data_IF_836781397647
#
_entry.id   IF_836781397647
#
_cell.length_a   1.000
_cell.length_b   1.000
_cell.length_c   1.000
_cell.angle_alpha   90.00
_cell.angle_beta   90.00
_cell.angle_gamma   90.00
#
_symmetry.space_group_name_H-M   'P 1'
#
loop_
_entity.id
_entity.type
_entity.pdbx_description
1 polymer ?
#
# COMPACT_ATOMS: atom_id res chain seq x y z
N UNK A 1 52.34 46.94 1.57
CA UNK A 1 50.45 46.54 1.35
C UNK A 1 49.93 45.03 0.85
N UNK A 2 49.65 44.60 1.73
CA UNK A 2 48.52 43.20 1.74
C UNK A 2 47.29 43.58 0.86
N UNK A 3 46.93 43.51 0.17
CA UNK A 3 45.59 43.59 -0.25
C UNK A 3 44.82 42.53 0.30
N UNK A 4 43.13 43.09 0.98
CA UNK A 4 42.22 42.92 1.20
C UNK A 4 41.36 42.04 0.33
N UNK A 5 41.25 40.74 0.24
CA UNK A 5 40.44 40.10 -0.99
C UNK A 5 39.09 40.08 -0.51
N UNK A 6 38.13 40.34 -0.11
CA UNK A 6 37.20 40.36 0.15
C UNK A 6 36.24 39.53 -0.28
N UNK A 7 36.02 37.90 0.25
CA UNK A 7 34.99 37.45 -0.31
C UNK A 7 33.42 37.64 -0.02
N UNK A 8 32.98 37.97 -0.87
CA UNK A 8 31.12 37.98 -0.52
C UNK A 8 30.84 36.64 -0.31
N UNK A 9 30.44 36.49 0.83
CA UNK A 9 29.40 35.25 1.28
C UNK A 9 28.07 35.88 0.56
N UNK A 10 27.53 35.51 -0.20
CA UNK A 10 25.73 35.50 -0.87
C UNK A 10 25.46 34.96 0.38
N UNK A 11 25.17 35.57 1.52
CA UNK A 11 24.03 35.03 2.44
C UNK A 11 22.49 34.61 1.44
N UNK A 12 22.38 33.37 1.40
CA UNK A 12 21.06 32.73 1.36
C UNK A 12 20.05 33.21 2.11
N UNK A 13 19.18 34.03 1.89
CA UNK A 13 18.09 34.43 3.09
C UNK A 13 17.28 33.18 2.94
N UNK A 14 16.74 33.10 3.90
CA UNK A 14 15.71 32.23 4.37
C UNK A 14 14.60 32.68 3.50
N UNK A 15 13.71 31.59 2.59
CA UNK A 15 12.25 32.20 2.35
C UNK A 15 11.18 33.17 3.12
N UNK A 16 10.92 33.86 3.01
CA UNK A 16 9.69 34.92 4.04
C UNK A 16 8.56 35.19 3.11
N UNK A 17 7.65 34.61 3.63
CA UNK A 17 6.08 35.06 3.50
C UNK A 17 5.70 35.58 5.09
N UNK A 18 4.97 37.17 4.66
CA UNK A 18 4.22 37.92 5.48
C UNK A 18 2.98 37.81 4.93
N UNK A 19 2.13 37.91 6.54
CA UNK A 19 0.67 37.50 5.98
C UNK A 19 -0.08 39.37 6.51
N UNK A 20 -1.00 39.38 5.77
CA UNK A 20 -2.22 40.35 5.88
C UNK A 20 -2.15 41.17 7.15
N UNK A 21 -1.81 40.03 8.41
CA UNK A 21 -1.44 40.42 9.48
C UNK A 21 -0.70 41.60 10.18
N UNK A 22 0.48 41.46 9.39
CA UNK A 22 2.07 41.36 9.69
C UNK A 22 2.99 40.24 10.11
N UNK A 23 2.26 39.11 10.53
CA UNK A 23 3.06 37.94 10.96
C UNK A 23 4.14 37.72 9.64
N UNK A 24 5.02 36.97 10.01
CA UNK A 24 6.09 37.27 9.40
C UNK A 24 6.73 35.50 9.30
N UNK A 25 6.30 34.80 8.35
CA UNK A 25 7.27 32.83 8.50
C UNK A 25 8.64 33.28 7.40
N UNK A 26 9.40 32.90 8.23
CA UNK A 26 10.90 32.48 7.84
C UNK A 26 11.04 31.00 7.66
N UNK A 27 11.43 30.67 6.38
CA UNK A 27 11.62 29.19 5.93
C UNK A 27 12.16 28.83 5.22
N UNK A 28 11.53 27.14 4.25
CA UNK A 28 11.78 27.38 3.00
C UNK A 28 10.51 26.55 2.36
N UNK A 29 10.21 27.37 1.51
CA UNK A 29 8.90 26.93 1.06
C UNK A 29 8.47 25.37 0.39
N UNK A 30 8.02 24.79 0.86
CA UNK A 30 7.87 23.42 0.37
C UNK A 30 6.97 23.08 -0.72
N UNK A 31 5.45 23.88 -0.35
CA UNK A 31 4.08 23.85 -1.66
C UNK A 31 3.55 24.19 -1.54
N UNK A 32 2.99 25.15 -2.38
CA UNK A 32 1.22 25.56 -2.57
C UNK A 32 0.02 25.05 -3.38
N UNK A 33 -0.30 24.45 -2.05
CA UNK A 33 -1.37 23.25 -3.09
C UNK A 33 -3.21 23.72 -2.60
N UNK A 34 -3.74 24.01 -3.49
CA UNK A 34 -5.69 24.79 -3.06
C UNK A 34 -5.17 26.16 -2.86
N UNK A 35 -5.39 25.98 -1.25
CA UNK A 35 -6.16 27.17 -0.84
C UNK A 35 -4.56 26.64 0.75
N UNK A 36 -3.95 26.42 -0.07
CA UNK A 36 -2.55 26.03 1.32
C UNK A 36 -1.51 26.08 1.14
N UNK A 37 -0.31 27.04 1.88
CA UNK A 37 0.69 27.17 1.97
C UNK A 37 1.41 26.07 3.17
N UNK A 38 2.39 25.78 2.59
CA UNK A 38 3.32 24.77 3.19
C UNK A 38 4.95 25.51 3.16
N UNK A 39 5.28 25.32 4.59
CA UNK A 39 6.61 26.26 4.72
C UNK A 39 7.31 24.99 5.82
N UNK A 40 8.65 25.30 5.58
CA UNK A 40 9.40 24.78 6.48
C UNK A 40 9.98 25.31 7.14
N UNK A 41 9.56 26.19 8.57
CA UNK A 41 10.72 26.68 9.30
C UNK A 41 11.22 26.10 10.51
N UNK A 42 12.61 26.44 10.29
CA UNK A 42 13.60 25.58 11.32
C UNK A 42 13.28 25.52 12.29
N UNK A 43 12.75 26.50 13.42
CA UNK A 43 12.42 26.58 14.93
C UNK A 43 10.71 25.94 15.04
N UNK A 44 10.22 25.69 14.32
CA UNK A 44 8.60 25.83 14.14
C UNK A 44 7.68 24.20 13.44
N UNK A 45 9.51 24.12 12.47
CA UNK A 45 8.88 22.79 11.95
C UNK A 45 8.00 22.91 10.57
N UNK A 46 6.77 22.47 10.25
CA UNK A 46 5.76 22.45 9.17
C UNK A 46 4.73 23.46 9.42
N UNK A 47 4.79 24.91 8.88
CA UNK A 47 3.67 25.51 9.19
C UNK A 47 2.83 25.52 8.07
N UNK A 48 1.57 25.51 7.95
CA UNK A 48 0.61 25.81 7.18
C UNK A 48 -0.46 26.85 7.43
N UNK A 49 -0.03 27.69 6.17
CA UNK A 49 -1.03 28.90 6.22
C UNK A 49 -1.85 29.09 4.61
N UNK A 50 -3.59 29.93 5.12
CA UNK A 50 -4.33 29.72 4.16
C UNK A 50 -3.66 30.92 3.02
N UNK A 51 -3.38 30.40 1.50
CA UNK A 51 -2.82 31.10 0.71
C UNK A 51 -3.34 32.90 0.60
N UNK A 52 -4.59 33.04 0.66
CA UNK A 52 -5.56 33.68 0.61
C UNK A 52 -5.60 34.75 2.16
N UNK A 53 -4.62 34.26 3.53
CA UNK A 53 -3.69 35.67 4.11
C UNK A 53 -2.03 35.95 3.73
N UNK A 54 -1.64 35.39 2.60
CA UNK A 54 -0.22 35.83 2.29
C UNK A 54 -0.42 37.22 1.45
N UNK A 55 0.48 38.14 2.27
CA UNK A 55 0.25 38.92 1.52
C UNK A 55 1.66 38.87 0.88
N UNK A 56 2.82 38.92 1.26
CA UNK A 56 4.07 38.87 0.78
C UNK A 56 4.70 37.29 0.21
N UNK A 57 5.05 36.81 -0.82
CA UNK A 57 5.87 35.58 -0.65
C UNK A 57 7.23 36.08 -1.47
N UNK A 58 8.80 35.87 -0.75
CA UNK A 58 10.11 35.71 -1.67
C UNK A 58 10.31 34.41 -1.23
N UNK A 59 10.79 33.89 -2.28
CA UNK A 59 11.73 32.34 -2.29
C UNK A 59 13.25 32.75 -3.56
N UNK A 60 14.04 32.79 -2.37
CA UNK A 60 15.04 32.68 -2.99
C UNK A 60 16.12 31.78 -3.83
N UNK A 61 15.54 30.55 -3.35
CA UNK A 61 16.04 29.77 -4.07
C UNK A 61 14.50 28.94 -5.21
N UNK A 62 14.82 28.94 -6.73
CA UNK A 62 13.83 28.67 -7.69
C UNK A 62 12.73 27.07 -7.22
N UNK A 63 11.67 27.49 -7.58
CA UNK A 63 10.61 26.66 -7.51
C UNK A 63 10.01 26.33 -8.55
N UNK A 64 9.22 25.43 -8.62
CA UNK A 64 8.06 25.06 -9.86
C UNK A 64 6.88 25.46 -9.46
N UNK A 65 6.80 26.26 -10.14
CA UNK A 65 5.46 27.27 -10.25
C UNK A 65 4.17 26.74 -11.64
N UNK A 66 2.59 25.73 -11.18
CA UNK A 66 2.37 25.56 -11.99
C UNK A 66 1.50 26.52 -11.72
N UNK A 67 0.86 27.50 -13.25
CA UNK A 67 -0.08 28.29 -13.93
C UNK A 67 -1.36 27.84 -13.41
N UNK A 68 -2.32 28.30 -13.51
CA UNK A 68 -4.07 28.23 -13.52
C UNK A 68 -4.44 27.50 -15.18
N UNK A 69 -3.23 27.99 -16.32
CA UNK A 69 -3.63 27.52 -17.79
C UNK A 69 -2.46 25.85 -17.64
N UNK A 70 -2.06 25.24 -15.68
CA UNK A 70 -1.79 24.25 -16.77
C UNK A 70 -0.06 24.64 -16.76
N UNK A 71 0.23 25.75 -17.27
CA UNK A 71 2.03 25.66 -17.37
C UNK A 71 2.80 25.79 -16.30
N UNK A 72 3.94 24.87 -16.49
CA UNK A 72 4.80 24.78 -15.31
C UNK A 72 5.97 25.84 -15.70
N UNK A 73 6.34 26.87 -14.75
CA UNK A 73 7.36 27.89 -14.85
C UNK A 73 8.38 27.54 -13.85
N UNK A 74 9.85 27.67 -13.78
CA UNK A 74 10.70 26.92 -13.01
C UNK A 74 11.31 28.47 -12.48
N UNK A 75 11.72 29.65 -11.32
CA UNK A 75 12.04 30.28 -11.05
C UNK A 75 12.07 30.62 -9.40
N UNK A 76 12.58 31.93 -9.23
CA UNK A 76 12.21 32.57 -7.62
C UNK A 76 10.95 33.53 -7.77
N UNK A 77 10.50 33.30 -6.49
CA UNK A 77 9.54 34.45 -6.32
C UNK A 77 9.89 35.58 -5.47
N UNK A 78 8.84 36.56 -5.98
CA UNK A 78 8.86 37.80 -4.81
C UNK A 78 7.67 38.42 -5.42
N UNK A 79 6.92 38.67 -4.12
CA UNK A 79 5.53 39.95 -4.82
C UNK A 79 6.03 40.80 -4.55
N UNK A 80 5.94 41.81 -5.35
CA UNK A 80 5.93 43.05 -6.27
C UNK A 80 4.69 43.86 -6.82
N UNK A 81 4.20 44.78 -6.47
CA UNK A 81 3.41 45.50 -6.67
C UNK A 81 1.44 44.96 -6.66
N UNK A 82 1.32 44.44 -5.36
CA UNK A 82 0.03 43.35 -5.40
C UNK A 82 0.41 42.35 -6.02
N UNK A 83 1.72 41.63 -6.54
CA UNK A 83 1.44 40.62 -8.27
C UNK A 83 2.70 39.51 -7.57
N UNK A 84 2.60 38.26 -7.78
CA UNK A 84 3.60 37.17 -7.77
C UNK A 84 4.61 37.48 -8.70
N UNK A 85 5.81 37.59 -9.10
CA UNK A 85 6.54 37.56 -9.79
C UNK A 85 7.83 36.87 -9.78
N UNK A 86 7.71 35.97 -10.54
CA UNK A 86 8.16 34.68 -11.13
C UNK A 86 9.23 35.09 -11.68
N UNK A 87 11.08 35.18 -11.44
CA UNK A 87 12.07 35.14 -12.34
C UNK A 87 12.36 34.11 -12.65
N UNK A 88 12.45 33.44 -14.02
CA UNK A 88 13.11 32.69 -14.80
C UNK A 88 14.31 33.13 -15.38
N UNK A 89 15.07 32.34 -16.13
CA UNK A 89 16.49 32.88 -16.48
C UNK A 89 16.64 33.69 -17.23
N UNK A 90 15.27 33.55 -18.32
CA UNK A 90 15.14 34.21 -19.70
C UNK A 90 14.15 35.81 -19.33
N UNK A 91 12.97 35.31 -18.29
CA UNK A 91 11.68 36.15 -18.60
C UNK A 91 11.54 36.39 -16.67
N UNK A 92 10.74 37.55 -16.54
CA UNK A 92 10.08 37.85 -15.03
C UNK A 92 8.70 37.46 -15.70
N UNK A 93 7.83 36.62 -15.44
CA UNK A 93 6.17 36.54 -15.17
C UNK A 93 5.65 37.16 -14.15
N UNK A 94 4.51 38.36 -14.51
CA UNK A 94 3.86 39.03 -13.21
C UNK A 94 2.76 38.54 -13.03
N UNK A 95 2.30 37.35 -12.02
CA UNK A 95 1.24 37.24 -12.06
C UNK A 95 0.27 37.45 -10.93
N UNK A 96 -1.30 37.44 -11.23
CA UNK A 96 -2.00 37.49 -9.90
C UNK A 96 -2.00 36.68 -9.27
N UNK A 97 -1.98 36.49 -7.13
CA UNK A 97 -2.19 35.58 -6.66
C UNK A 97 -2.96 34.51 -7.29
N UNK A 98 -4.01 34.96 -7.44
CA UNK A 98 -5.02 34.12 -8.20
C UNK A 98 -4.74 32.79 -9.22
N UNK A 99 -3.63 33.32 -9.83
CA UNK A 99 -2.85 32.92 -11.71
C UNK A 99 -1.72 31.49 -11.19
N UNK A 100 -1.48 31.87 -9.71
CA UNK A 100 -0.54 30.90 -8.90
C UNK A 100 -1.03 29.66 -8.57
N UNK A 101 -1.68 28.62 -9.47
CA UNK A 101 -2.21 27.29 -9.19
C UNK A 101 -1.47 26.68 -8.45
N UNK A 102 -0.33 26.03 -8.51
CA UNK A 102 0.80 25.23 -7.66
C UNK A 102 1.92 26.05 -7.64
N UNK A 103 2.38 25.59 -6.45
CA UNK A 103 4.20 25.65 -6.24
C UNK A 103 4.70 24.47 -5.43
N UNK A 104 5.76 23.83 -6.17
CA UNK A 104 6.48 22.91 -5.18
C UNK A 104 8.13 23.11 -5.44
N UNK A 105 8.88 23.23 -4.01
CA UNK A 105 10.18 23.14 -4.22
C UNK A 105 10.63 21.83 -5.13
N UNK A 106 11.71 21.78 -5.77
CA UNK A 106 12.42 20.23 -5.97
C UNK A 106 12.11 19.23 -5.58
N UNK A 107 12.44 18.71 -4.26
CA UNK A 107 11.92 17.55 -3.65
C UNK A 107 9.88 17.18 -3.72
N UNK A 108 9.41 18.65 -3.61
CA UNK A 108 7.78 18.03 -3.62
C UNK A 108 8.04 17.94 -5.41
N UNK A 109 8.49 18.44 -6.32
CA UNK A 109 8.01 17.97 -7.61
C UNK A 109 8.73 16.50 -8.04
N UNK A 110 9.63 16.05 -7.59
CA UNK A 110 10.22 15.31 -8.01
C UNK A 110 9.51 14.13 -7.18
N UNK A 111 8.93 14.17 -5.90
CA UNK A 111 8.13 13.37 -5.46
C UNK A 111 6.69 13.46 -6.14
N UNK A 112 5.74 14.63 -7.38
CA UNK A 112 4.41 14.62 -7.85
C UNK A 112 4.92 13.62 -9.08
N UNK A 113 6.58 14.02 -9.74
CA UNK A 113 6.69 13.30 -10.88
C UNK A 113 7.07 11.84 -10.69
N UNK A 114 7.65 11.05 -9.66
CA UNK A 114 7.11 10.02 -8.95
C UNK A 114 5.96 9.39 -9.20
N UNK A 115 5.01 9.61 -8.98
CA UNK A 115 2.85 9.66 -8.53
C UNK A 115 2.79 9.43 -10.42
N UNK A 116 3.29 10.44 -10.92
CA UNK A 116 2.63 10.48 -12.22
C UNK A 116 3.55 9.17 -13.08
N UNK A 117 4.23 8.56 -12.90
CA UNK A 117 5.27 7.42 -13.86
C UNK A 117 6.19 6.83 -13.05
N UNK A 118 5.62 5.88 -12.29
CA UNK A 118 6.32 5.15 -11.11
C UNK A 118 6.75 3.98 -11.95
N UNK A 119 8.18 3.67 -11.54
CA UNK A 119 8.71 2.79 -11.99
C UNK A 119 8.27 1.46 -11.07
N UNK A 120 8.52 0.18 -11.64
CA UNK A 120 7.55 -0.73 -11.26
C UNK A 120 7.99 -1.49 -9.53
N UNK A 121 9.26 -0.68 -9.20
CA UNK A 121 9.64 -0.97 -7.92
C UNK A 121 9.20 -0.07 -7.08
N UNK A 122 8.71 0.84 -7.17
CA UNK A 122 8.12 1.80 -6.75
C UNK A 122 6.79 1.86 -6.25
N UNK A 123 6.41 2.29 -5.25
CA UNK A 123 4.81 2.49 -4.22
C UNK A 123 4.41 1.26 -3.80
N UNK A 124 5.06 0.27 -3.59
CA UNK A 124 5.06 -1.24 -3.09
C UNK A 124 5.23 -0.47 -1.33
N UNK A 125 3.90 -0.93 -0.88
CA UNK A 125 3.65 -1.05 1.18
C UNK A 125 3.20 -2.27 1.19
N UNK A 126 3.39 -3.00 2.27
CA UNK A 126 3.13 -4.18 2.68
C UNK A 126 3.75 -4.53 4.41
N UNK A 127 2.99 -5.62 4.74
CA UNK A 127 3.81 -5.95 5.91
C UNK A 127 4.22 -7.56 5.68
N UNK A 128 5.43 -8.00 6.58
CA UNK A 128 6.31 -9.08 7.05
C UNK A 128 6.04 -9.05 8.14
N UNK A 129 5.34 -10.72 8.53
CA UNK A 129 5.38 -10.94 9.99
C UNK A 129 6.11 -12.64 10.18
N UNK A 130 6.68 -12.94 11.67
CA UNK A 130 7.39 -13.88 12.05
C UNK A 130 6.53 -14.70 12.93
N UNK A 131 6.21 -15.40 13.40
CA UNK A 131 5.19 -15.99 14.55
C UNK A 131 5.77 -17.21 15.11
N UNK A 132 6.14 -17.43 16.38
CA UNK A 132 6.81 -18.71 17.00
C UNK A 132 6.13 -19.15 18.03
N UNK A 133 5.81 -20.53 18.28
CA UNK A 133 4.90 -20.64 19.28
C UNK A 133 5.52 -22.24 19.69
N UNK A 134 5.69 -22.85 20.90
CA UNK A 134 6.06 -24.09 21.53
C UNK A 134 5.36 -24.29 23.07
N UNK A 135 5.47 -25.82 23.55
CA UNK A 135 4.96 -26.01 24.62
C UNK A 135 6.41 -26.78 24.89
N UNK A 136 6.50 -27.21 26.35
CA UNK A 136 7.52 -28.27 26.81
C UNK A 136 7.12 -28.51 28.12
N UNK A 137 7.54 -30.14 28.55
CA UNK A 137 7.24 -30.34 29.66
C UNK A 137 6.32 -31.40 29.39
N UNK A 138 5.17 -31.39 29.85
CA UNK A 138 3.87 -32.71 29.38
C UNK A 138 3.68 -32.68 28.16
N UNK A 139 3.79 -31.81 27.09
CA UNK A 139 3.43 -31.79 25.77
C UNK A 139 5.03 -30.83 24.86
N UNK A 140 5.22 -31.04 24.01
CA UNK A 140 6.58 -31.09 23.20
C UNK A 140 5.99 -30.31 21.74
N UNK A 141 5.64 -29.25 21.52
CA UNK A 141 5.11 -28.85 20.43
C UNK A 141 5.70 -27.61 19.55
N UNK A 142 6.12 -27.19 18.69
CA UNK A 142 6.79 -26.10 17.96
C UNK A 142 6.42 -25.98 16.72
N UNK A 143 5.57 -24.39 16.65
CA UNK A 143 5.40 -23.90 15.61
C UNK A 143 5.94 -22.52 14.95
N UNK A 144 6.37 -22.55 13.70
CA UNK A 144 6.46 -21.72 12.90
C UNK A 144 5.61 -21.15 11.89
N UNK A 145 5.43 -19.44 11.73
CA UNK A 145 4.23 -19.72 10.90
C UNK A 145 4.95 -17.81 10.25
N UNK A 146 5.23 -17.34 9.25
CA UNK A 146 5.43 -16.38 7.80
C UNK A 146 4.29 -16.11 7.51
N UNK A 147 3.73 -14.55 7.17
CA UNK A 147 2.89 -14.23 6.41
C UNK A 147 3.78 -12.60 5.95
N UNK A 148 3.85 -13.07 4.95
CA UNK A 148 4.12 -11.30 3.61
C UNK A 148 2.90 -11.01 2.71
N UNK A 149 2.40 -9.85 2.86
CA UNK A 149 2.04 -9.05 1.85
C UNK A 149 1.61 -7.46 1.53
N UNK A 150 2.26 -7.48 0.03
CA UNK A 150 2.82 -6.07 -0.52
C UNK A 150 1.44 -6.14 -1.43
N UNK A 151 1.52 -5.01 -1.63
CA UNK A 151 0.90 -3.70 -2.73
C UNK A 151 1.33 -2.47 -3.21
N UNK A 152 1.40 -2.71 -4.51
CA UNK A 152 1.59 -1.30 -5.39
C UNK A 152 0.69 -0.97 -5.71
N UNK A 153 -0.12 0.39 -5.12
CA UNK A 153 -0.99 1.06 -6.04
C UNK A 153 -0.71 2.24 -6.44
N UNK A 154 -1.10 2.44 -7.71
CA UNK A 154 -1.21 3.41 -8.94
C UNK A 154 -2.48 4.31 -8.61
N UNK A 155 -2.09 5.00 -9.61
CA UNK A 155 -3.64 5.73 -10.01
C UNK A 155 -4.73 4.78 -10.87
N UNK A 156 -3.93 3.86 -11.37
CA UNK A 156 -4.95 3.18 -12.38
C UNK A 156 -4.90 1.60 -11.76
N UNK A 157 -4.35 1.26 -11.68
CA UNK A 157 -3.81 -0.30 -11.50
C UNK A 157 -3.29 -0.89 -9.59
N UNK A 158 -3.67 -1.77 -9.39
CA UNK A 158 -2.92 -2.48 -8.14
C UNK A 158 -2.65 -3.85 -8.33
N UNK A 159 -0.86 -3.83 -8.26
CA UNK A 159 -0.50 -5.33 -7.77
C UNK A 159 -0.42 -5.76 -6.91
N UNK A 160 -1.18 -6.64 -6.14
CA UNK A 160 -1.09 -7.58 -4.85
C UNK A 160 -0.05 -9.07 -5.28
N UNK A 161 0.95 -9.04 -3.84
CA UNK A 161 1.27 -10.32 -3.89
C UNK A 161 1.39 -10.76 -2.43
N UNK A 162 1.22 -12.02 -2.09
CA UNK A 162 1.01 -12.53 -0.74
C UNK A 162 1.78 -13.85 -0.60
N UNK A 163 2.21 -14.26 0.68
CA UNK A 163 2.41 -15.25 0.95
C UNK A 163 2.95 -15.38 2.07
N UNK A 164 2.06 -16.77 2.37
CA UNK A 164 1.97 -17.64 3.66
C UNK A 164 2.75 -18.98 4.05
N UNK A 165 3.24 -19.17 5.13
CA UNK A 165 3.64 -20.66 5.27
C UNK A 165 3.83 -20.66 7.03
N UNK A 166 3.33 -22.14 6.72
CA UNK A 166 3.22 -22.60 8.64
C UNK A 166 3.32 -23.40 8.66
N UNK A 167 4.67 -24.16 9.44
CA UNK A 167 5.49 -25.53 9.42
C UNK A 167 4.70 -25.60 11.82
N UNK A 168 4.10 -26.64 11.84
CA UNK A 168 3.89 -26.89 13.36
C UNK A 168 4.10 -28.18 13.81
N UNK A 169 4.96 -28.65 14.60
CA UNK A 169 5.19 -30.29 14.89
C UNK A 169 4.97 -30.60 16.44
N UNK A 170 4.50 -31.37 16.43
CA UNK A 170 3.96 -31.68 17.95
C UNK A 170 4.99 -33.44 18.35
N UNK A 171 5.13 -33.78 19.75
CA UNK A 171 5.83 -35.24 19.79
C UNK A 171 4.41 -36.46 20.09
N UNK A 172 4.26 -36.85 19.42
CA UNK A 172 2.89 -38.15 19.43
C UNK A 172 3.48 -39.05 19.91
N UNK A 173 3.28 -39.91 20.81
CA UNK A 173 3.91 -41.48 21.28
C UNK A 173 5.42 -41.48 20.76
N UNK A 174 6.26 -40.35 22.05
CA UNK A 174 7.21 -40.20 21.94
C UNK A 174 8.53 -40.03 20.09
N UNK A 175 7.87 -39.98 19.18
CA UNK A 175 8.07 -39.59 17.88
C UNK A 175 7.67 -38.13 17.72
N UNK A 176 8.18 -37.73 16.95
CA UNK A 176 8.43 -36.00 16.52
C UNK A 176 7.37 -36.44 15.01
N UNK A 177 5.92 -36.12 14.95
CA UNK A 177 5.24 -35.88 14.54
C UNK A 177 4.18 -34.88 13.47
N UNK A 178 4.53 -34.05 12.13
CA UNK A 178 4.07 -33.05 12.08
C UNK A 178 2.50 -32.57 12.06
N UNK A 179 1.65 -31.55 12.38
CA UNK A 179 0.97 -31.55 12.68
C UNK A 179 0.05 -30.39 12.13
N UNK A 180 1.02 -29.52 11.35
CA UNK A 180 0.74 -28.72 10.06
C UNK A 180 2.01 -28.57 9.31
N UNK A 181 1.50 -28.49 7.96
CA UNK A 181 2.84 -27.53 7.18
C UNK A 181 2.08 -27.33 6.16
N UNK A 182 1.68 -26.26 5.43
CA UNK A 182 1.17 -25.00 4.29
C UNK A 182 1.88 -24.32 3.90
N UNK A 183 1.98 -24.26 2.86
CA UNK A 183 2.53 -23.34 1.97
C UNK A 183 1.67 -22.15 0.64
N UNK A 184 1.15 -20.97 0.90
CA UNK A 184 0.61 -20.35 0.01
C UNK A 184 1.28 -19.12 -0.71
N UNK A 185 1.03 -18.65 -1.74
CA UNK A 185 1.36 -17.63 -2.51
C UNK A 185 0.52 -17.26 -3.26
N UNK A 186 0.64 -16.04 -4.16
CA UNK A 186 -0.08 -15.62 -5.04
C UNK A 186 0.06 -14.30 -5.49
N UNK A 187 -0.19 -13.84 -6.61
CA UNK A 187 -0.02 -12.71 -7.21
C UNK A 187 -0.99 -12.08 -7.92
N UNK A 188 -1.64 -10.46 -8.08
CA UNK A 188 -3.08 -10.23 -8.07
C UNK A 188 -2.73 -9.22 -9.13
N UNK A 189 -3.77 -8.62 -10.22
CA UNK A 189 -3.51 -7.42 -10.83
C UNK A 189 -4.71 -6.96 -11.37
N UNK A 190 -5.04 -5.83 -10.78
CA UNK A 190 -6.52 -5.29 -11.17
C UNK A 190 -6.05 -3.56 -11.79
N UNK A 191 -6.70 -3.65 -12.67
CA UNK A 191 -6.71 -2.23 -13.77
C UNK A 191 -8.13 -1.79 -13.61
N UNK A 192 -8.29 -0.17 -13.15
CA UNK A 192 -9.36 0.79 -13.02
C UNK A 192 -9.80 0.98 -14.57
N UNK A 193 -10.98 0.30 -15.13
CA UNK A 193 -11.43 0.92 -16.38
C UNK A 193 -12.14 2.00 -16.10
N UNK A 194 -13.09 2.33 -15.03
CA UNK A 194 -13.45 3.22 -14.43
C UNK A 194 -12.73 3.54 -12.86
N UNK A 195 -13.24 4.79 -12.07
CA UNK A 195 -13.02 5.21 -10.47
C UNK A 195 -13.84 3.73 -10.08
N UNK A 196 -14.86 3.05 -10.17
CA UNK A 196 -15.83 2.62 -9.57
C UNK A 196 -15.29 0.78 -10.08
N UNK A 197 -15.03 0.50 -11.39
CA UNK A 197 -14.66 -0.35 -12.13
C UNK A 197 -13.38 -1.33 -12.31
N UNK A 198 -12.95 -2.07 -12.22
CA UNK A 198 -12.20 -2.77 -12.29
C UNK A 198 -11.66 -4.28 -13.21
N UNK A 199 -10.83 -4.38 -14.06
CA UNK A 199 -10.85 -5.55 -14.39
C UNK A 199 -9.49 -6.72 -13.53
N UNK A 200 -9.35 -7.73 -12.83
CA UNK A 200 -8.80 -8.65 -12.43
C UNK A 200 -8.65 -9.80 -13.10
N UNK A 201 -7.06 -9.80 -12.54
CA UNK A 201 -6.41 -10.98 -12.90
C UNK A 201 -5.66 -11.89 -11.72
N UNK A 202 -5.58 -13.01 -11.46
CA UNK A 202 -4.87 -13.49 -10.71
C UNK A 202 -4.48 -14.98 -10.72
N UNK A 203 -3.05 -15.24 -9.62
CA UNK A 203 -2.18 -17.02 -10.21
C UNK A 203 -2.10 -16.99 -8.62
N UNK A 204 -2.72 -18.39 -7.50
CA UNK A 204 -2.53 -18.52 -6.63
C UNK A 204 -1.82 -19.91 -7.00
N UNK A 205 -1.00 -20.29 -5.83
CA UNK A 205 -0.05 -21.21 -5.52
C UNK A 205 -0.15 -22.33 -4.08
N UNK A 206 -0.42 -23.17 -4.00
CA UNK A 206 -1.03 -23.75 -2.41
C UNK A 206 -0.30 -25.24 -2.31
N UNK A 207 0.46 -25.62 -1.33
CA UNK A 207 0.96 -26.92 -0.77
C UNK A 207 0.41 -27.03 0.52
N UNK A 208 -0.27 -28.26 0.61
CA UNK A 208 -1.36 -28.61 2.23
C UNK A 208 -0.90 -29.63 2.18
N UNK A 209 0.08 -30.50 3.23
CA UNK A 209 0.48 -32.14 3.12
C UNK A 209 -0.86 -32.33 3.92
N UNK A 210 -1.53 -31.81 4.89
CA UNK A 210 -2.32 -32.37 5.53
C UNK A 210 -3.86 -32.37 4.80
N UNK A 211 -3.84 -31.94 3.61
CA UNK A 211 -4.96 -31.88 2.94
C UNK A 211 -4.52 -32.68 2.02
N UNK A 212 -2.92 -33.52 1.48
CA UNK A 212 -2.48 -34.29 0.88
C UNK A 212 -2.18 -33.67 -0.40
N UNK A 213 -2.32 -32.41 -0.82
CA UNK A 213 -2.24 -31.15 -1.56
C UNK A 213 -0.90 -30.86 -1.91
N UNK A 214 -0.22 -31.60 -2.97
CA UNK A 214 1.14 -31.51 -3.43
C UNK A 214 1.26 -30.04 -4.33
N UNK A 215 0.20 -29.85 -5.11
CA UNK A 215 0.00 -28.62 -5.70
C UNK A 215 -1.23 -28.50 -6.24
N UNK A 216 -1.69 -27.11 -5.93
CA UNK A 216 -2.83 -26.29 -6.42
C UNK A 216 -2.27 -24.95 -7.24
N UNK A 217 -2.56 -25.10 -8.84
CA UNK A 217 -2.17 -24.08 -9.17
C UNK A 217 -4.10 -23.52 -9.47
N UNK A 218 -3.78 -21.71 -9.58
CA UNK A 218 -5.30 -21.69 -9.60
C UNK A 218 -4.76 -20.21 -10.96
N UNK A 219 -5.61 -19.88 -11.93
CA UNK A 219 -5.27 -19.18 -12.67
C UNK A 219 -6.98 -18.30 -13.24
N UNK A 220 -6.92 -17.26 -12.69
CA UNK A 220 -7.89 -16.47 -13.00
C UNK A 220 -8.26 -15.45 -13.52
N UNK A 221 -9.13 -14.74 -13.38
CA UNK A 221 -9.83 -13.34 -14.55
C UNK A 221 -11.04 -12.98 -14.27
N UNK A 222 -11.53 -11.73 -14.21
CA UNK A 222 -12.72 -11.26 -13.77
C UNK A 222 -12.90 -9.65 -13.16
N UNK A 223 -14.08 -9.25 -13.04
CA UNK A 223 -14.41 -8.13 -13.56
C UNK A 223 -14.92 -7.63 -11.76
N UNK A 224 -14.64 -6.33 -10.98
CA UNK A 224 -15.09 -5.69 -9.84
C UNK A 224 -15.46 -4.90 -9.90
N UNK A 225 -16.12 -4.38 -8.73
CA UNK A 225 -16.66 -2.99 -8.08
C UNK A 225 -16.02 -2.43 -6.91
N UNK A 226 -15.64 -0.94 -6.44
CA UNK A 226 -15.50 -0.45 -5.86
C UNK A 226 -16.67 -0.17 -5.19
N UNK A 227 -16.84 -0.83 -4.21
CA UNK A 227 -18.41 -0.75 -3.52
C UNK A 227 -18.15 0.77 -2.45
N UNK A 228 -17.02 0.37 -1.65
CA UNK A 228 -16.71 1.89 -1.04
C UNK A 228 -15.41 1.83 -0.82
N UNK A 229 -15.27 3.39 -1.01
CA UNK A 229 -13.53 3.91 -1.06
C UNK A 229 -13.68 5.21 -0.59
N UNK A 230 -12.88 4.71 0.91
CA UNK A 230 -12.74 6.09 1.96
C UNK A 230 -11.70 6.06 2.67
N UNK A 231 -11.38 7.37 3.15
CA UNK A 231 -9.71 7.31 4.19
C UNK A 231 -9.41 5.89 4.79
N UNK A 232 -10.71 5.69 5.45
CA UNK A 232 -10.38 4.73 6.73
C UNK A 232 -10.89 3.21 6.02
N UNK A 233 -11.78 3.11 5.39
CA UNK A 233 -12.70 1.90 4.74
C UNK A 233 -12.59 1.47 3.44
N UNK A 234 -12.65 0.32 2.57
CA UNK A 234 -12.06 -0.20 1.18
C UNK A 234 -13.08 -1.26 1.29
N UNK A 235 -14.20 -1.65 0.38
CA UNK A 235 -15.08 -2.53 0.22
C UNK A 235 -15.06 -2.76 -1.39
N UNK A 236 -14.46 -3.67 -1.94
CA UNK A 236 -14.41 -4.18 -3.44
C UNK A 236 -15.99 -5.54 -3.51
N UNK A 237 -16.25 -5.43 -4.34
CA UNK A 237 -17.32 -7.04 -4.73
C UNK A 237 -16.13 -7.15 -6.06
N UNK A 238 -16.07 -8.79 -6.35
CA UNK A 238 -15.50 -9.65 -7.50
C UNK A 238 -15.90 -10.55 -7.74
N UNK A 239 -15.84 -11.06 -9.55
CA UNK A 239 -16.51 -12.51 -10.04
C UNK A 239 -15.60 -12.63 -11.18
N UNK A 240 -15.47 -13.83 -11.67
CA UNK A 240 -15.24 -14.36 -12.87
C UNK A 240 -15.19 -15.24 -12.54
N UNK A 241 -13.87 -15.89 -13.96
CA UNK A 241 -13.86 -17.28 -14.02
C UNK A 241 -12.16 -17.55 -13.93
N UNK A 242 -11.95 -19.03 -13.48
CA UNK A 242 -10.33 -19.61 -13.45
C UNK A 242 -10.59 -20.91 -13.60
N UNK A 243 -9.12 -21.26 -13.77
CA UNK A 243 -8.91 -23.02 -13.91
C UNK A 243 -8.12 -23.33 -12.95
N UNK A 244 -8.48 -23.88 -12.42
CA UNK A 244 -7.75 -24.90 -11.12
C UNK A 244 -7.76 -26.45 -11.33
N UNK A 245 -6.74 -26.03 -11.20
CA UNK A 245 -5.19 -27.46 -11.02
C UNK A 245 -4.78 -28.24 -10.42
N UNK A 246 -5.61 -29.25 -9.38
CA UNK A 246 -5.22 -29.64 -7.99
C UNK A 246 -4.28 -31.04 -8.14
N UNK A 247 -3.13 -31.66 -8.30
CA UNK A 247 -2.06 -32.58 -7.74
C UNK A 247 -2.37 -33.21 -6.65
N UNK A 248 -2.69 -33.98 -6.27
CA UNK A 248 -2.40 -34.86 -4.41
C UNK A 248 -1.08 -35.68 -4.33
N UNK A 249 -0.81 -36.18 -3.05
CA UNK A 249 0.12 -36.74 -3.01
C UNK A 249 -0.25 -38.51 -3.48
N UNK A 250 -1.74 -38.72 -4.37
CA UNK A 250 -1.83 -40.14 -4.82
C UNK A 250 -1.98 -39.88 -6.23
N UNK A 251 -2.11 -40.69 -7.06
CA UNK A 251 -2.02 -40.95 -8.50
C UNK A 251 -3.56 -39.80 -8.78
N UNK A 252 -4.08 -39.21 -7.95
CA UNK A 252 -5.24 -38.26 -8.21
C UNK A 252 -4.65 -36.50 -8.79
N UNK A 253 -5.20 -36.30 -10.07
CA UNK A 253 -4.88 -34.95 -10.17
C UNK A 253 -6.37 -34.72 -10.77
N UNK A 254 -6.88 -33.32 -10.68
CA UNK A 254 -8.26 -32.81 -10.93
C UNK A 254 -7.97 -31.72 -11.66
N UNK A 255 -8.88 -31.18 -12.60
CA UNK A 255 -8.69 -30.40 -13.29
C UNK A 255 -9.98 -29.56 -13.42
N UNK A 256 -10.65 -28.42 -13.28
CA UNK A 256 -11.81 -27.52 -12.80
C UNK A 256 -11.61 -26.21 -13.84
N UNK A 257 -12.42 -25.91 -14.51
CA UNK A 257 -13.46 -23.92 -15.07
C UNK A 257 -13.96 -24.24 -13.42
N UNK A 258 -14.07 -23.13 -12.93
CA UNK A 258 -14.64 -22.60 -11.46
C UNK A 258 -14.82 -21.40 -11.93
N UNK A 259 -16.44 -20.79 -11.49
CA UNK A 259 -16.94 -19.53 -11.46
C UNK A 259 -16.55 -18.78 -10.01
N UNK A 260 -15.98 -18.19 -9.90
CA UNK A 260 -15.50 -17.21 -8.65
C UNK A 260 -16.23 -15.95 -8.54
N UNK A 261 -16.71 -15.97 -6.87
CA UNK A 261 -17.16 -14.20 -6.33
C UNK A 261 -16.48 -14.38 -5.09
N UNK A 262 -16.61 -12.95 -4.64
CA UNK A 262 -16.25 -12.42 -3.39
C UNK A 262 -16.27 -10.87 -3.20
N UNK A 263 -15.70 -10.64 -2.08
CA UNK A 263 -15.40 -9.41 -1.61
C UNK A 263 -13.98 -9.75 -0.99
N UNK A 264 -13.23 -8.27 -1.10
CA UNK A 264 -12.12 -7.64 -0.39
C UNK A 264 -12.44 -6.32 0.47
N UNK A 265 -12.25 -6.72 2.08
CA UNK A 265 -12.61 -5.54 2.91
C UNK A 265 -11.21 -4.74 3.54
N UNK A 266 -11.00 -3.45 3.33
CA UNK A 266 -9.78 -3.18 4.56
C UNK A 266 -10.60 -2.13 5.06
N UNK A 267 -10.44 -2.32 6.63
CA UNK A 267 -10.39 -1.00 7.35
C UNK A 267 -9.56 -0.83 8.43
N UNK A 268 -9.35 0.49 8.43
CA UNK A 268 -8.36 1.70 9.32
C UNK A 268 -9.42 1.79 10.71
N UNK A 269 -9.52 0.71 11.80
CA UNK A 269 -10.03 0.80 13.01
C UNK A 269 -9.55 1.68 13.80
N UNK A 270 -8.44 1.84 14.06
CA UNK A 270 -7.53 2.32 14.43
C UNK A 270 -6.66 3.75 13.85
N UNK A 271 -5.60 4.44 14.27
CA UNK A 271 -4.82 4.51 14.09
C UNK A 271 -3.67 3.83 13.72
N UNK A 272 -3.31 3.07 15.16
CA UNK A 272 -2.44 1.94 15.16
C UNK A 272 -3.07 0.82 14.88
N UNK A 273 -4.35 0.24 14.63
CA UNK A 273 -4.75 -0.71 13.84
C UNK A 273 -5.68 -1.06 12.61
N UNK A 274 -5.07 -1.97 12.19
CA UNK A 274 -5.77 -2.11 10.68
C UNK A 274 -6.48 -3.59 10.31
N UNK A 275 -7.71 -3.62 9.59
CA UNK A 275 -7.87 -4.90 9.25
C UNK A 275 -7.87 -5.24 7.96
N UNK A 276 -7.79 -6.30 7.91
CA UNK A 276 -8.59 -6.76 6.54
C UNK A 276 -8.80 -8.44 6.41
N UNK A 277 -9.73 -8.50 5.40
CA UNK A 277 -10.53 -9.22 5.07
C UNK A 277 -11.07 -9.66 4.01
N UNK A 278 -10.95 -11.15 3.50
CA UNK A 278 -11.20 -11.55 1.90
C UNK A 278 -12.01 -12.87 1.87
N UNK A 279 -13.19 -12.36 1.09
CA UNK A 279 -14.00 -13.82 1.05
C UNK A 279 -14.08 -14.21 -0.31
N UNK A 280 -14.03 -15.08 -0.76
CA UNK A 280 -14.15 -16.29 -2.45
C UNK A 280 -14.82 -17.32 -2.23
N UNK A 281 -15.88 -17.38 -2.81
CA UNK A 281 -16.25 -18.63 -3.29
C UNK A 281 -16.15 -18.95 -4.64
N UNK A 282 -15.91 -20.54 -5.08
CA UNK A 282 -15.72 -21.19 -6.19
C UNK A 282 -16.64 -22.08 -6.71
N UNK A 283 -17.64 -21.57 -7.47
CA UNK A 283 -18.45 -23.13 -8.14
C UNK A 283 -17.55 -23.54 -9.39
N UNK A 284 -17.69 -24.94 -8.95
CA UNK A 284 -16.59 -25.98 -10.35
C UNK A 284 -18.03 -26.07 -11.24
N UNK A 285 -17.68 -25.20 -12.45
CA UNK A 285 -18.57 -25.52 -13.74
C UNK A 285 -18.27 -26.82 -14.22
N UNK A 286 -17.23 -28.25 -14.17
CA UNK A 286 -16.79 -28.78 -14.63
C UNK A 286 -17.32 -30.21 -13.66
N UNK A 287 -16.98 -30.12 -12.42
CA UNK A 287 -17.98 -31.41 -11.55
C UNK A 287 -19.34 -30.32 -11.03
N UNK A 288 -20.20 -30.21 -11.51
CA UNK A 288 -21.29 -29.49 -11.14
C UNK A 288 -21.82 -30.34 -9.43
N UNK A 289 -21.83 -29.49 -8.49
CA UNK A 289 -22.14 -29.70 -7.44
C UNK A 289 -21.35 -29.70 -6.45
N UNK A 290 -19.87 -29.48 -6.87
CA UNK A 290 -18.40 -29.07 -5.35
C UNK A 290 -17.61 -27.58 -6.13
N UNK A 291 -17.73 -26.92 -4.81
CA UNK A 291 -17.48 -26.07 -4.68
C UNK A 291 -16.21 -25.96 -3.60
N UNK A 292 -15.84 -24.85 -3.40
CA UNK A 292 -14.85 -24.18 -2.12
C UNK A 292 -15.04 -23.03 -1.66
N UNK A 293 -15.09 -22.48 -0.37
CA UNK A 293 -14.62 -21.03 0.08
C UNK A 293 -13.19 -21.17 0.67
N UNK A 294 -12.57 -20.18 0.27
CA UNK A 294 -11.87 -19.05 1.03
C UNK A 294 -12.15 -17.68 1.89
N UNK A 295 -11.76 -18.19 3.05
CA UNK A 295 -12.31 -16.58 4.03
C UNK A 295 -10.83 -16.86 4.62
N UNK A 296 -10.56 -15.18 4.99
CA UNK A 296 -9.00 -14.94 5.77
C UNK A 296 -10.08 -13.75 5.72
N UNK A 297 -9.35 -13.42 7.45
CA UNK A 297 -9.60 -12.44 8.12
C UNK A 297 -8.06 -11.79 9.08
N UNK A 298 -7.22 -10.64 9.06
CA UNK A 298 -6.11 -10.75 9.61
C UNK A 298 -6.68 -8.81 10.19
N UNK A 299 -6.00 -8.92 11.47
CA UNK A 299 -6.08 -7.78 12.46
C UNK A 299 -4.22 -7.13 12.49
N UNK A 300 -3.51 -6.29 11.98
CA UNK A 300 -2.75 -5.33 12.12
C UNK A 300 -2.63 -4.22 13.29
N UNK A 301 -1.82 -4.14 14.68
CA UNK A 301 -2.05 -3.28 15.39
C UNK A 301 -0.36 -2.68 15.73
N UNK A 302 0.25 -1.64 15.05
CA UNK A 302 1.49 -1.25 15.76
C UNK A 302 1.75 -0.80 17.30
N UNK A 303 2.75 -1.67 17.99
CA UNK A 303 2.98 -1.86 18.97
C UNK A 303 4.19 -0.93 19.46
N UNK A 304 4.97 -0.36 18.11
CA UNK A 304 6.30 0.40 18.00
C UNK A 304 6.09 0.63 17.14
N UNK A 305 6.89 2.22 16.42
CA UNK A 305 7.07 2.44 15.38
C UNK A 305 7.72 2.03 14.36
N UNK A 306 8.60 0.78 14.37
CA UNK A 306 8.61 -0.35 13.44
C UNK A 306 8.18 -1.39 13.74
N UNK A 307 7.25 -2.09 14.66
CA UNK A 307 7.03 -2.76 15.06
C UNK A 307 5.03 -3.00 14.97
N UNK A 308 4.66 -4.23 14.71
CA UNK A 308 3.68 -4.52 14.66
C UNK A 308 3.47 -5.74 15.25
N UNK A 309 2.23 -6.12 15.74
CA UNK A 309 1.61 -7.30 16.16
C UNK A 309 0.16 -7.87 15.23
N UNK A 310 0.42 -8.96 14.50
CA UNK A 310 -0.77 -9.40 13.84
C UNK A 310 -0.96 -10.56 14.37
N UNK A 311 -2.57 -10.58 14.06
CA UNK A 311 -3.25 -11.68 14.67
C UNK A 311 -4.17 -11.97 12.94
N UNK A 312 -4.10 -13.68 12.57
CA UNK A 312 -4.61 -13.68 11.08
C UNK A 312 -5.89 -15.44 11.24
N UNK A 313 -6.50 -15.19 10.97
CA UNK A 313 -7.70 -16.28 10.68
C UNK A 313 -7.33 -16.53 9.17
N UNK A 314 -7.33 -17.73 9.09
CA UNK A 314 -7.65 -18.10 7.35
C UNK A 314 -8.46 -19.87 7.36
N UNK A 315 -9.87 -19.81 6.74
CA UNK A 315 -10.80 -21.01 6.43
C UNK A 315 -10.50 -21.14 5.23
N UNK A 316 -10.45 -22.70 5.39
CA UNK A 316 -10.69 -23.43 3.68
C UNK A 316 -11.51 -24.32 3.61
N UNK A 317 -12.75 -24.26 3.30
CA UNK A 317 -14.13 -25.47 2.77
C UNK A 317 -13.96 -26.03 1.72
N UNK A 318 -13.79 -27.19 1.35
CA UNK A 318 -14.34 -27.77 0.25
C UNK A 318 -14.96 -28.56 0.64
N UNK A 319 -16.40 -28.81 -0.21
CA UNK A 319 -17.62 -30.01 -0.23
C UNK A 319 -17.37 -31.28 -0.46
N UNK A 320 -16.47 -31.39 -1.25
CA UNK A 320 -15.45 -32.45 -1.72
C UNK A 320 -14.60 -32.73 -1.45
N UNK A 321 -13.71 -33.55 -0.23
CA UNK A 321 -12.19 -33.06 -0.12
C UNK A 321 -12.05 -34.09 -0.77
N UNK A 322 -10.83 -34.53 -0.38
CA UNK A 322 -9.97 -36.06 -0.94
C UNK A 322 -10.25 -37.18 -0.01
N UNK A 323 -10.22 -37.91 -0.80
CA UNK A 323 -10.83 -39.41 0.48
C UNK A 323 -9.85 -39.29 1.35
N UNK A 324 -10.77 -39.50 2.94
CA UNK A 324 -9.97 -39.19 4.18
C UNK A 324 -9.71 -38.08 4.68
N UNK A 325 -10.08 -36.58 3.89
CA UNK A 325 -9.19 -35.31 4.50
C UNK A 325 -10.54 -34.98 5.16
N UNK A 326 -11.11 -34.05 5.95
CA UNK A 326 -12.26 -33.12 6.11
C UNK A 326 -12.31 -32.57 5.40
N UNK A 327 -13.53 -31.66 5.37
CA UNK A 327 -14.23 -30.27 4.10
C UNK A 327 -13.58 -29.32 4.88
N UNK A 328 -13.73 -29.05 6.03
CA UNK A 328 -12.86 -27.68 6.63
C UNK A 328 -11.18 -27.52 6.80
N UNK A 329 -10.21 -26.44 6.72
CA UNK A 329 -9.13 -26.40 7.66
C UNK A 329 -9.21 -25.55 7.94
N UNK A 330 -8.86 -25.11 9.00
CA UNK A 330 -8.88 -23.35 9.84
C UNK A 330 -7.55 -23.93 10.58
N UNK A 331 -6.93 -22.25 10.08
CA UNK A 331 -5.97 -21.62 10.75
C UNK A 331 -6.09 -20.73 11.17
N UNK A 332 -5.55 -20.21 12.12
CA UNK A 332 -5.22 -19.10 12.75
C UNK A 332 -3.46 -19.12 13.15
N UNK A 333 -3.24 -17.81 13.74
CA UNK A 333 -1.39 -17.33 13.25
C UNK A 333 -1.36 -15.86 14.15
N UNK A 334 -0.52 -15.88 14.74
CA UNK A 334 -0.29 -14.46 15.55
C UNK A 334 1.35 -14.35 15.73
N UNK A 335 1.92 -13.13 15.58
CA UNK A 335 3.15 -13.31 15.18
C UNK A 335 3.54 -11.23 15.37
N UNK A 336 4.64 -10.88 15.22
CA UNK A 336 5.15 -9.74 15.16
C UNK A 336 6.11 -9.83 13.66
N UNK A 337 5.86 -8.19 13.14
CA UNK A 337 5.96 -8.22 12.47
C UNK A 337 6.42 -6.61 11.86
N UNK A 338 6.63 -5.84 10.78
CA UNK A 338 7.28 -5.05 9.85
C UNK A 338 6.05 -4.55 9.34
N UNK A 339 6.13 -3.09 9.02
CA UNK A 339 5.57 -2.35 7.69
C UNK A 339 6.85 -1.75 7.36
N UNK A 340 6.39 -1.98 5.68
CA UNK A 340 7.39 -1.65 4.89
C UNK A 340 6.90 -0.88 3.61
N UNK A 341 7.75 0.59 3.26
CA UNK A 341 6.48 1.21 2.59
C UNK A 341 7.99 1.80 1.37
N UNK A 342 7.76 1.98 0.24
CA UNK A 342 9.04 2.00 -0.86
C UNK A 342 8.42 3.14 -1.97
#
# INVERSE_FOLDING_TARGET
MPSLVCFSLSTAWADQVVLKNGDRVTGSIIKKDGKNLTIKADLFGVVTIAWDQVDQVRADKPVNVVLADGKTVQGTLATANGKIEVATKDTKLSLAPADVGVIRNDDEQKAYERLLKPNWGQLWAGTGSLGFAGTSGNARTLTFSTGVNAARVTNTDKTSLYFNAIKASALVNGKNSETAEAVRGGIGYNHNVKPTLFVNVFNDYEYDKFQNLDLRFVLGGGFGFHATKTERSHLDFLGGIDFNRSSFSTPLTQKSAEFYWGDEYNLKVSGATSLVQSFRMFDDLTNRGSYRVNFDIGASTKVAKWLNWNVSLSDRYLNHPAPGRKTNDFLYTTGLGITFAR
#
